data_IF_167367532297
#
_entry.id   IF_167367532297
#
_cell.length_a   1.000
_cell.length_b   1.000
_cell.length_c   1.000
_cell.angle_alpha   90.00
_cell.angle_beta   90.00
_cell.angle_gamma   90.00
#
_symmetry.space_group_name_H-M   'P 1'
#
loop_
_entity.id
_entity.type
_entity.pdbx_description
1 polymer ?
#
# COMPACT_ATOMS: atom_id res chain seq x y z
N UNK A 1 9.64 -20.67 71.15
CA UNK A 1 9.60 -18.95 71.16
C UNK A 1 10.74 -18.62 70.14
N UNK A 2 10.17 -17.55 69.35
CA UNK A 2 10.80 -16.98 68.52
C UNK A 2 11.21 -17.69 66.92
N UNK A 3 11.24 -17.25 66.33
CA UNK A 3 10.14 -16.16 65.67
C UNK A 3 11.20 -14.91 64.91
N UNK A 4 11.59 -15.59 63.82
CA UNK A 4 12.05 -14.72 62.65
C UNK A 4 11.81 -14.72 61.55
N UNK A 5 10.62 -14.05 60.93
CA UNK A 5 10.76 -13.64 59.89
C UNK A 5 11.67 -12.61 59.69
N UNK A 6 12.34 -12.22 57.49
CA UNK A 6 13.11 -11.80 57.62
C UNK A 6 12.96 -11.80 55.77
N UNK A 7 12.82 -10.49 55.30
CA UNK A 7 12.45 -10.28 53.91
C UNK A 7 13.13 -10.90 53.00
N UNK A 8 13.14 -11.64 51.82
CA UNK A 8 13.52 -11.89 50.67
C UNK A 8 13.04 -10.45 49.79
N UNK A 9 14.05 -9.91 49.03
CA UNK A 9 13.81 -8.59 48.52
C UNK A 9 13.89 -9.25 47.23
N UNK A 10 12.74 -9.46 46.58
CA UNK A 10 12.53 -9.73 45.16
C UNK A 10 12.83 -8.24 44.45
N UNK A 11 13.84 -7.93 44.28
CA UNK A 11 14.17 -6.81 42.83
C UNK A 11 13.93 -7.41 41.54
N UNK A 12 11.73 -7.03 41.13
CA UNK A 12 11.81 -6.33 39.49
C UNK A 12 12.36 -5.86 39.18
N UNK A 13 13.54 -5.70 38.39
CA UNK A 13 13.90 -5.49 37.69
C UNK A 13 13.63 -5.78 36.27
N UNK A 14 12.96 -5.49 35.51
CA UNK A 14 12.03 -5.32 34.38
C UNK A 14 13.22 -6.47 33.48
N UNK A 15 12.85 -7.64 32.68
CA UNK A 15 13.23 -7.70 31.13
C UNK A 15 12.79 -6.58 30.60
N UNK A 16 14.27 -6.19 30.39
CA UNK A 16 13.71 -5.16 29.10
C UNK A 16 13.50 -5.97 27.74
N UNK A 17 12.47 -6.68 27.03
CA UNK A 17 12.36 -6.95 25.63
C UNK A 17 12.50 -5.60 25.33
N UNK A 18 13.99 -5.67 24.80
CA UNK A 18 14.16 -4.80 23.14
C UNK A 18 12.75 -5.46 22.01
N UNK A 19 12.21 -4.70 21.75
CA UNK A 19 11.27 -4.87 20.60
C UNK A 19 12.02 -4.96 19.34
N UNK A 20 12.47 -6.88 19.53
CA UNK A 20 12.57 -6.88 17.75
C UNK A 20 12.26 -6.39 17.04
N UNK A 21 12.35 -5.38 16.27
CA UNK A 21 11.88 -4.53 15.03
C UNK A 21 12.01 -5.55 14.31
N UNK A 22 11.14 -6.40 14.11
CA UNK A 22 10.29 -6.81 13.18
C UNK A 22 11.31 -6.56 11.63
N UNK A 23 11.86 -7.06 11.03
CA UNK A 23 12.45 -7.10 10.18
C UNK A 23 11.13 -6.88 9.14
N UNK A 24 11.06 -5.71 8.59
CA UNK A 24 9.99 -5.06 7.56
C UNK A 24 9.79 -6.31 6.52
N UNK A 25 9.21 -7.33 6.47
CA UNK A 25 9.18 -7.73 5.33
C UNK A 25 9.86 -7.03 3.79
N UNK A 26 11.11 -7.49 3.43
CA UNK A 26 11.82 -6.62 2.35
C UNK A 26 10.73 -6.90 0.78
N UNK A 27 10.59 -5.80 0.26
CA UNK A 27 9.58 -6.07 -0.94
C UNK A 27 10.72 -6.38 -2.01
N UNK A 28 9.97 -7.57 -2.86
CA UNK A 28 11.44 -7.92 -3.90
C UNK A 28 10.76 -7.14 -5.25
N UNK A 29 9.86 -6.89 -5.39
CA UNK A 29 9.54 -5.72 -7.17
C UNK A 29 8.38 -5.12 -6.38
N UNK A 30 8.51 -3.89 -7.09
CA UNK A 30 6.87 -3.17 -6.96
C UNK A 30 6.33 -2.65 -8.73
N UNK A 31 5.43 -3.00 -8.68
CA UNK A 31 4.86 -2.09 -9.71
C UNK A 31 5.48 -0.66 -10.13
N UNK A 32 5.58 -0.71 -11.57
CA UNK A 32 6.13 0.24 -12.09
C UNK A 32 5.00 0.84 -13.15
N UNK A 33 4.77 2.21 -13.37
CA UNK A 33 3.25 2.90 -13.79
C UNK A 33 4.33 3.35 -15.13
N UNK A 34 4.26 2.91 -16.71
CA UNK A 34 4.88 2.75 -17.75
C UNK A 34 4.73 4.70 -18.34
N UNK A 35 6.01 5.72 -18.40
CA UNK A 35 4.72 6.51 -19.03
C UNK A 35 5.98 6.16 -20.72
N UNK A 36 5.22 6.20 -22.12
CA UNK A 36 5.67 6.20 -23.11
C UNK A 36 6.59 6.78 -23.63
N UNK A 37 6.93 8.02 -23.45
CA UNK A 37 7.22 9.08 -23.90
C UNK A 37 8.34 10.25 -23.31
N UNK A 38 9.09 10.60 -24.06
CA UNK A 38 9.54 12.04 -22.62
C UNK A 38 8.74 12.99 -22.68
N UNK A 39 7.68 13.27 -23.72
CA UNK A 39 6.86 14.89 -23.23
C UNK A 39 5.81 13.88 -22.54
N UNK A 40 5.55 12.68 -22.41
CA UNK A 40 4.52 12.14 -21.40
C UNK A 40 5.09 12.20 -19.77
N UNK A 41 6.48 12.65 -19.92
CA UNK A 41 7.01 12.36 -18.46
C UNK A 41 7.21 13.57 -17.82
N UNK A 42 7.17 14.97 -18.67
CA UNK A 42 6.91 16.09 -18.32
C UNK A 42 5.67 16.55 -17.75
N UNK A 43 4.70 15.91 -18.65
CA UNK A 43 2.77 15.62 -18.02
C UNK A 43 2.74 15.12 -17.09
N UNK A 44 3.41 13.82 -16.89
CA UNK A 44 3.18 13.08 -15.84
C UNK A 44 3.93 13.11 -14.55
N UNK A 45 5.09 14.42 -14.16
CA UNK A 45 5.97 14.58 -13.00
C UNK A 45 5.30 16.12 -12.55
N UNK A 46 4.59 16.60 -13.21
CA UNK A 46 3.78 17.79 -13.02
C UNK A 46 2.44 17.43 -12.43
N UNK A 47 1.70 16.33 -12.83
CA UNK A 47 0.78 15.86 -12.14
C UNK A 47 0.50 15.59 -11.33
N UNK A 48 1.65 14.26 -11.09
CA UNK A 48 2.24 13.99 -10.06
C UNK A 48 2.60 14.99 -8.72
N UNK A 49 3.12 16.07 -9.01
CA UNK A 49 3.23 16.98 -8.32
C UNK A 49 2.12 17.73 -7.65
N UNK A 50 1.45 17.69 -8.68
CA UNK A 50 0.08 18.58 -8.20
C UNK A 50 -0.77 17.69 -7.25
N UNK A 51 -1.08 16.62 -7.84
CA UNK A 51 -1.81 15.40 -7.27
C UNK A 51 -1.81 15.11 -5.69
N UNK A 52 -0.24 14.93 -5.67
CA UNK A 52 0.15 14.84 -4.21
C UNK A 52 0.14 16.05 -2.98
N UNK A 53 0.16 17.05 -3.62
CA UNK A 53 -0.03 18.22 -2.72
C UNK A 53 -1.19 18.68 -2.54
N UNK A 54 -2.14 18.42 -3.52
CA UNK A 54 -3.85 18.42 -3.60
C UNK A 54 -4.08 17.53 -2.37
N UNK A 55 -3.84 16.29 -2.64
CA UNK A 55 -4.14 14.87 -1.35
C UNK A 55 -3.56 15.28 -0.22
N UNK A 56 -2.50 15.91 -0.16
CA UNK A 56 -1.56 16.26 0.82
C UNK A 56 -2.41 17.39 2.29
N UNK A 57 -3.15 18.19 0.94
CA UNK A 57 -3.68 19.38 1.37
C UNK A 57 -5.02 18.39 2.20
N UNK A 58 -5.59 18.12 1.35
CA UNK A 58 -7.05 17.65 1.51
C UNK A 58 -6.61 16.32 3.24
N UNK A 59 -5.86 15.66 2.81
CA UNK A 59 -5.59 14.35 4.08
C UNK A 59 -5.27 15.00 5.15
N UNK A 60 -4.66 16.96 5.10
CA UNK A 60 -3.85 17.06 6.38
C UNK A 60 -2.79 15.91 6.65
N UNK A 61 -1.81 15.75 5.48
CA UNK A 61 -0.95 14.58 5.99
C UNK A 61 0.38 14.56 4.92
N UNK A 62 1.19 14.59 5.41
CA UNK A 62 2.41 13.89 3.87
C UNK A 62 1.99 12.98 3.57
N UNK A 63 2.02 12.96 1.99
CA UNK A 63 1.87 11.53 1.48
C UNK A 63 3.32 11.27 1.10
N UNK A 64 2.98 9.74 0.72
CA UNK A 64 4.79 9.19 0.71
C UNK A 64 4.88 9.66 -0.92
N UNK A 65 6.45 10.16 -0.91
CA UNK A 65 7.30 10.03 -1.99
C UNK A 65 7.32 8.89 -3.25
N UNK A 66 7.51 7.80 -2.70
CA UNK A 66 7.04 6.74 -3.17
C UNK A 66 5.91 6.19 -3.79
N UNK A 67 4.97 7.08 -3.70
CA UNK A 67 3.48 6.79 -4.92
C UNK A 67 3.63 7.47 -5.93
N UNK A 68 3.37 6.25 -7.07
CA UNK A 68 3.35 6.65 -8.36
C UNK A 68 2.11 7.23 -8.84
N UNK A 69 1.80 7.74 -9.51
CA UNK A 69 0.31 8.48 -10.33
C UNK A 69 -0.24 7.23 -11.18
N UNK A 70 -1.80 7.21 -10.57
CA UNK A 70 -2.81 6.19 -11.46
C UNK A 70 -3.96 6.96 -12.17
N UNK A 71 -4.55 6.78 -12.43
CA UNK A 71 -5.69 7.18 -12.93
C UNK A 71 -5.50 7.73 -14.10
N UNK A 72 -6.52 9.20 -14.09
CA UNK A 72 -6.58 10.35 -15.19
C UNK A 72 -7.91 10.19 -16.08
N UNK A 73 -8.89 9.38 -15.78
CA UNK A 73 -9.85 9.91 -16.95
C UNK A 73 -10.87 10.62 -16.00
N UNK A 74 -11.30 10.03 -14.60
CA UNK A 74 -12.11 11.41 -13.75
C UNK A 74 -11.72 11.56 -12.98
N UNK A 75 -10.57 10.99 -11.79
CA UNK A 75 -9.99 11.23 -10.95
C UNK A 75 -8.32 10.75 -10.89
N UNK A 76 -7.57 11.58 -10.54
CA UNK A 76 -5.91 10.89 -10.24
C UNK A 76 -5.93 10.35 -8.68
N UNK A 77 -5.06 9.36 -8.60
CA UNK A 77 -4.98 8.54 -7.28
C UNK A 77 -3.15 8.98 -7.23
N UNK A 78 -2.89 8.26 -6.20
CA UNK A 78 -1.30 7.48 -5.90
C UNK A 78 -0.95 6.41 -5.51
N UNK A 79 -0.48 6.05 -5.97
CA UNK A 79 -0.47 4.05 -5.51
C UNK A 79 1.02 3.54 -5.49
N UNK A 80 1.27 2.59 -4.19
CA UNK A 80 2.57 1.99 -4.59
C UNK A 80 2.40 0.21 -4.31
N UNK A 81 2.17 -0.75 -4.85
CA UNK A 81 1.76 -2.32 -4.50
C UNK A 81 3.41 -2.78 -5.12
N UNK A 82 3.75 -3.47 -4.35
CA UNK A 82 5.09 -4.42 -4.04
C UNK A 82 4.83 -6.06 -3.69
N UNK A 83 5.56 -6.62 -4.31
CA UNK A 83 5.72 -8.21 -3.66
C UNK A 83 5.87 -8.35 -2.76
N UNK A 84 5.42 -8.64 -1.64
CA UNK A 84 6.16 -9.28 -0.23
C UNK A 84 7.35 -10.45 -0.56
N UNK A 85 8.46 -10.36 0.19
CA UNK A 85 9.59 -11.33 -0.23
C UNK A 85 9.21 -12.15 0.87
N UNK A 86 9.66 -13.90 0.67
CA UNK A 86 8.92 -14.93 1.33
C UNK A 86 7.88 -15.25 1.86
N UNK A 87 6.73 -14.64 1.00
CA UNK A 87 5.17 -15.15 1.23
C UNK A 87 4.84 -15.88 -0.26
N UNK A 88 3.65 -16.15 0.07
CA UNK A 88 2.47 -16.52 -1.15
C UNK A 88 2.93 -15.57 -2.98
N UNK A 89 2.58 -15.75 -3.83
CA UNK A 89 2.93 -14.51 -4.92
C UNK A 89 2.14 -13.99 -5.10
N UNK A 90 0.70 -14.27 -4.15
CA UNK A 90 -0.42 -13.69 -4.71
C UNK A 90 -0.41 -12.50 -3.84
N UNK A 91 0.38 -12.21 -2.75
CA UNK A 91 0.05 -11.39 -1.91
C UNK A 91 1.52 -9.73 -1.90
N UNK A 92 0.58 -8.81 -2.02
CA UNK A 92 1.51 -7.92 -2.01
C UNK A 92 0.75 -6.78 -0.93
N UNK A 93 2.67 -5.72 -0.73
CA UNK A 93 2.22 -4.63 0.15
C UNK A 93 1.55 -3.39 -0.84
N UNK A 94 0.52 -2.60 -0.47
CA UNK A 94 -0.29 -2.02 -1.23
C UNK A 94 -0.08 -0.29 -0.03
N UNK A 95 -0.15 0.59 -0.57
CA UNK A 95 -0.72 1.73 -0.21
C UNK A 95 -1.18 2.37 -1.45
N UNK A 96 -2.68 3.12 -1.20
CA UNK A 96 -3.11 3.78 -2.13
C UNK A 96 -4.37 5.20 -1.39
N UNK A 97 -3.89 6.11 -2.20
CA UNK A 97 -4.67 7.78 -2.08
C UNK A 97 -5.27 8.07 -2.78
N UNK A 98 -6.46 8.55 -2.93
CA UNK A 98 -6.73 9.43 -3.30
C UNK A 98 -7.71 10.49 -3.09
N UNK A 99 -8.84 11.76 -3.54
CA UNK A 99 -9.42 12.03 -2.94
C UNK A 99 -10.73 11.57 -1.84
N UNK A 100 -11.21 10.34 -1.91
CA UNK A 100 -12.10 9.26 -1.81
C UNK A 100 -11.57 8.28 -0.28
N UNK A 101 -10.54 7.57 -0.65
CA UNK A 101 -9.48 6.65 -0.15
C UNK A 101 -8.37 6.79 0.40
N UNK A 102 -8.28 6.59 1.42
CA UNK A 102 -6.86 6.48 1.75
C UNK A 102 -6.66 5.05 2.82
N UNK A 103 -5.69 4.02 1.94
CA UNK A 103 -5.60 2.75 2.00
C UNK A 103 -4.03 2.03 2.69
N UNK A 104 -3.78 1.55 3.28
CA UNK A 104 -2.68 0.48 3.30
C UNK A 104 -3.08 -0.58 3.91
N UNK A 105 -1.88 -1.50 3.50
CA UNK A 105 -1.85 -3.03 4.17
C UNK A 105 -1.32 -4.12 2.73
N UNK A 106 -2.02 -5.34 3.16
CA UNK A 106 -1.96 -6.04 2.03
C UNK A 106 -3.13 -6.62 1.55
N UNK A 107 -2.54 -7.09 0.25
CA UNK A 107 -3.78 -7.00 -1.25
C UNK A 107 -3.56 -8.37 -1.55
N UNK A 108 -4.18 -9.22 -2.22
CA UNK A 108 -3.85 -10.63 -2.57
C UNK A 108 -5.20 -10.33 -4.28
N UNK A 109 -4.00 -10.98 -5.06
CA UNK A 109 -4.45 -11.18 -6.47
C UNK A 109 -5.45 -11.79 -6.66
N UNK A 110 -6.54 -11.41 -7.25
CA UNK A 110 -7.59 -12.46 -8.29
C UNK A 110 -7.72 -12.06 -9.44
N UNK A 111 -7.97 -12.88 -10.30
CA UNK A 111 -8.32 -13.01 -11.84
C UNK A 111 -9.57 -13.44 -12.02
N UNK A 112 -10.52 -12.52 -12.04
CA UNK A 112 -12.17 -12.90 -12.61
C UNK A 112 -12.28 -14.12 -12.90
N UNK A 113 -11.27 -14.79 -13.58
CA UNK A 113 -11.66 -15.71 -14.54
C UNK A 113 -10.97 -17.26 -13.20
N UNK A 114 -10.27 -16.58 -11.97
CA UNK A 114 -9.74 -17.57 -11.29
C UNK A 114 -8.45 -18.27 -12.02
N UNK A 115 -8.02 -17.71 -12.61
CA UNK A 115 -5.93 -17.96 -13.11
C UNK A 115 -5.51 -17.64 -12.33
N UNK A 116 -4.20 -18.45 -11.86
CA UNK A 116 -2.90 -18.14 -11.54
C UNK A 116 -2.21 -16.84 -11.98
N UNK A 117 -1.69 -15.97 -10.71
CA UNK A 117 -0.79 -14.91 -11.36
C UNK A 117 -0.24 -15.26 -12.22
N UNK A 118 0.46 -14.04 -13.11
CA UNK A 118 1.39 -14.47 -14.28
C UNK A 118 3.11 -14.25 -13.39
N UNK A 119 3.62 -14.99 -14.25
CA UNK A 119 5.17 -14.86 -13.50
C UNK A 119 5.81 -13.45 -13.54
N UNK A 120 5.14 -12.36 -14.57
CA UNK A 120 5.49 -11.11 -14.93
C UNK A 120 4.87 -10.08 -15.22
N UNK A 121 4.03 -10.28 -13.92
CA UNK A 121 3.48 -9.12 -13.89
C UNK A 121 3.37 -8.00 -13.70
N UNK A 122 4.35 -7.50 -13.08
CA UNK A 122 4.83 -6.20 -13.14
C UNK A 122 5.54 -5.06 -14.53
N UNK A 123 5.78 -6.44 -15.54
CA UNK A 123 5.97 -5.96 -16.80
C UNK A 123 4.96 -6.11 -17.57
N UNK A 124 3.91 -6.83 -17.66
CA UNK A 124 2.38 -7.10 -18.30
C UNK A 124 1.33 -6.08 -17.42
N UNK A 125 1.38 -5.31 -16.68
CA UNK A 125 0.26 -4.96 -15.95
C UNK A 125 0.61 -3.66 -15.44
N UNK A 126 -0.57 -2.82 -15.45
CA UNK A 126 0.00 -1.32 -15.10
C UNK A 126 -1.13 -1.08 -14.02
N UNK A 127 -1.23 -0.54 -13.03
CA UNK A 127 -2.31 0.25 -11.92
C UNK A 127 -2.93 1.25 -12.64
N UNK A 128 -4.28 0.91 -12.27
CA UNK A 128 -5.03 1.75 -13.07
C UNK A 128 -5.82 2.73 -11.57
N UNK A 129 -6.45 2.21 -11.07
CA UNK A 129 -7.65 2.80 -10.42
C UNK A 129 -8.02 1.67 -8.96
N UNK A 130 -9.03 2.56 -7.89
CA UNK A 130 -9.26 2.05 -6.39
C UNK A 130 -11.03 2.30 -6.93
N UNK A 131 -11.31 0.83 -6.57
CA UNK A 131 -13.36 1.22 -6.99
C UNK A 131 -13.46 1.06 -5.81
N UNK A 132 -12.73 1.45 -4.87
CA UNK A 132 -13.33 1.36 -2.98
C UNK A 132 -13.39 -0.35 -2.50
N UNK A 133 -13.36 -1.39 -3.69
CA UNK A 133 -13.30 -2.57 -2.92
C UNK A 133 -12.22 -3.30 -3.89
N UNK A 134 -11.86 -2.75 -4.64
CA UNK A 134 -10.06 -3.27 -5.17
C UNK A 134 -9.80 -2.43 -6.04
N UNK A 135 -7.89 -2.84 -6.49
CA UNK A 135 -7.34 -1.61 -7.00
C UNK A 135 -7.19 -2.74 -8.47
N UNK A 136 -7.76 -1.69 -9.79
CA UNK A 136 -7.67 -2.33 -11.06
C UNK A 136 -6.43 -2.47 -11.70
N UNK A 137 -6.02 -3.78 -12.10
CA UNK A 137 -4.21 -3.71 -13.03
C UNK A 137 -4.95 -4.31 -14.18
N UNK A 138 -4.42 -3.50 -15.16
CA UNK A 138 -4.96 -3.76 -16.91
C UNK A 138 -3.20 -4.09 -17.55
N UNK A 139 -3.98 -5.53 -18.53
CA UNK A 139 -2.51 -5.65 -19.05
C UNK A 139 -2.01 -4.59 -20.27
N UNK A 140 -0.93 -4.65 -20.75
CA UNK A 140 0.02 -4.34 -21.44
C UNK A 140 -0.04 -5.03 -22.76
N UNK A 141 0.14 -4.76 -24.37
CA UNK A 141 -0.60 -3.07 -24.45
C UNK A 141 -2.02 -3.42 -24.86
N UNK A 142 -2.85 -4.25 -24.45
CA UNK A 142 -3.80 -4.54 -24.98
C UNK A 142 -4.95 -3.68 -24.00
N UNK A 143 -4.80 -3.35 -22.59
CA UNK A 143 -5.99 -2.58 -22.24
C UNK A 143 -7.28 -3.52 -21.67
N UNK A 144 -6.75 -4.81 -22.26
CA UNK A 144 -8.26 -6.31 -21.92
C UNK A 144 -8.00 -6.95 -20.93
N UNK A 145 -7.28 -7.38 -20.60
CA UNK A 145 -7.32 -8.05 -19.30
C UNK A 145 -7.40 -7.61 -18.47
N UNK A 146 -7.85 -7.58 -17.60
CA UNK A 146 -7.97 -6.82 -16.29
C UNK A 146 -8.00 -8.06 -15.36
N UNK A 147 -7.39 -7.54 -13.71
CA UNK A 147 -7.06 -8.59 -12.50
C UNK A 147 -7.31 -7.22 -11.35
N UNK A 148 -7.52 -8.12 -10.30
CA UNK A 148 -8.02 -7.01 -9.21
C UNK A 148 -6.23 -7.49 -8.30
N UNK A 149 -6.54 -6.49 -7.26
CA UNK A 149 -5.77 -6.42 -5.74
C UNK A 149 -7.17 -6.04 -4.97
N UNK A 150 -7.03 -7.05 -4.31
CA UNK A 150 -8.53 -7.09 -3.30
C UNK A 150 -7.49 -6.98 -1.90
N UNK A 151 -7.88 -6.14 -1.12
CA UNK A 151 -7.83 -5.82 0.60
C UNK A 151 -7.93 -6.99 1.38
N UNK A 152 -7.22 -7.48 1.93
CA UNK A 152 -6.80 -8.80 2.92
C UNK A 152 -6.67 -8.72 3.93
N UNK A 153 -5.43 -7.40 4.35
CA UNK A 153 -5.48 -7.04 5.96
C UNK A 153 -5.24 -5.31 5.48
N UNK A 154 -6.04 -4.45 5.95
CA UNK A 154 -5.93 -3.30 5.33
C UNK A 154 -5.95 -1.96 6.78
N UNK A 155 -5.55 -0.98 6.71
CA UNK A 155 -5.74 -0.18 7.74
C UNK A 155 -6.60 0.93 6.38
N UNK A 156 -7.77 1.47 6.84
CA UNK A 156 -8.10 2.70 6.40
C UNK A 156 -8.03 3.92 6.71
N UNK A 157 -7.58 4.65 6.31
CA UNK A 157 -7.06 6.18 7.15
C UNK A 157 -8.95 6.98 7.09
N UNK A 158 -9.65 7.30 7.98
CA UNK A 158 -10.45 8.11 7.87
C UNK A 158 -10.36 9.63 7.26
N UNK A 159 -11.11 9.87 6.41
CA UNK A 159 -10.84 11.51 5.74
C UNK A 159 -10.97 12.29 6.90
N UNK A 160 -10.54 13.45 7.31
CA UNK A 160 -10.46 14.54 7.75
C UNK A 160 -11.64 14.87 7.56
N UNK A 161 -11.93 15.34 9.25
CA UNK A 161 -13.52 16.30 9.39
C UNK A 161 -15.02 15.22 8.75
N UNK A 162 -14.79 14.33 8.38
CA UNK A 162 -15.47 13.12 8.40
C UNK A 162 -15.80 12.05 9.75
N UNK A 163 -15.30 11.87 11.30
CA UNK A 163 -15.44 11.67 12.35
C UNK A 163 -16.76 12.50 12.39
N UNK A 164 -17.62 11.73 12.98
CA UNK A 164 -18.57 10.96 13.75
C UNK A 164 -20.01 11.61 13.43
N UNK A 165 -20.76 10.36 13.05
CA UNK A 165 -22.12 10.03 13.50
C UNK A 165 -22.08 9.22 14.11
#
# INVERSE_FOLDING_TARGET
>A
MSGLLGCTFTRNDAEKVKPNLEEAPMAEQCFTNYVKHPNEMDFYEETLAETRAELASQWQRTIPDNLMLIGGLDMFGLARFCQLSNTTPELFEGEYVDPRFWIKGTFRYQHPEGLPMPEDIFNQYYMSDYTGESLILYSRPDHRKRFHLVPVDIINFPIPGQDQD
#
